data_IF_248719231060
#
_entry.id   IF_248719231060
#
_cell.length_a   1.000
_cell.length_b   1.000
_cell.length_c   1.000
_cell.angle_alpha   90.00
_cell.angle_beta   90.00
_cell.angle_gamma   90.00
#
_symmetry.space_group_name_H-M   'P 1'
#
loop_
_entity.id
_entity.type
_entity.pdbx_description
1 polymer ?
#
# COMPACT_ATOMS: atom_id res chain seq x y z
N UNK A 1 3.48 28.11 2.56
CA UNK A 1 1.95 27.18 2.35
C UNK A 1 2.34 26.04 3.77
N UNK A 2 0.98 25.46 3.89
CA UNK A 2 0.60 25.01 5.15
C UNK A 2 1.33 23.39 4.95
N UNK A 3 1.94 23.15 6.10
CA UNK A 3 2.27 21.83 6.02
C UNK A 3 1.39 20.51 5.11
N UNK A 4 0.15 20.81 5.47
CA UNK A 4 -0.78 20.03 5.44
C UNK A 4 -1.32 19.56 3.53
N UNK A 5 -0.73 20.97 2.98
CA UNK A 5 -1.02 21.29 1.36
C UNK A 5 -0.31 20.73 0.69
N UNK A 6 1.12 21.01 1.49
CA UNK A 6 2.37 20.34 0.84
C UNK A 6 2.26 18.68 0.76
N UNK A 7 1.95 18.17 2.01
CA UNK A 7 1.66 16.96 1.99
C UNK A 7 0.70 16.06 0.91
N UNK A 8 -0.47 17.16 0.62
CA UNK A 8 -1.39 16.98 -0.15
C UNK A 8 -0.45 17.06 -1.41
N UNK A 9 -0.10 18.03 -1.63
CA UNK A 9 0.52 18.27 -3.15
C UNK A 9 1.68 16.66 -3.33
N UNK A 10 2.35 16.32 -2.60
CA UNK A 10 2.75 15.60 -2.87
C UNK A 10 2.41 14.11 -3.09
N UNK A 11 1.23 13.65 -2.19
CA UNK A 11 0.59 12.42 -2.58
C UNK A 11 -0.21 12.77 -4.10
N UNK A 12 -0.59 13.81 -4.51
CA UNK A 12 -1.24 13.50 -5.43
C UNK A 12 0.09 13.63 -6.98
N UNK A 13 0.81 14.28 -6.84
CA UNK A 13 2.23 14.11 -7.43
C UNK A 13 2.24 12.72 -7.97
N UNK A 14 2.72 11.62 -6.65
CA UNK A 14 2.97 10.26 -6.33
C UNK A 14 1.76 9.42 -7.12
N UNK A 15 0.65 9.66 -7.14
CA UNK A 15 -0.84 9.42 -7.55
C UNK A 15 -1.17 9.45 -9.16
N UNK A 16 -0.12 10.41 -9.67
CA UNK A 16 -0.35 10.99 -11.01
C UNK A 16 0.48 9.85 -11.89
N UNK A 17 1.93 9.75 -10.85
CA UNK A 17 2.79 8.97 -11.28
C UNK A 17 2.94 7.10 -11.09
N UNK A 18 1.58 6.56 -10.60
CA UNK A 18 1.86 5.29 -9.76
C UNK A 18 2.12 4.52 -10.89
N UNK A 19 2.08 4.30 -11.97
CA UNK A 19 2.09 3.54 -12.89
C UNK A 19 3.49 3.57 -13.00
N UNK A 20 4.30 4.44 -12.91
CA UNK A 20 6.08 4.42 -13.10
C UNK A 20 6.97 3.85 -12.33
N UNK A 21 6.24 3.08 -11.08
CA UNK A 21 6.91 2.89 -9.86
C UNK A 21 7.47 3.79 -8.98
N UNK A 22 8.70 3.43 -8.41
CA UNK A 22 9.61 4.38 -7.26
C UNK A 22 9.61 5.82 -8.02
N UNK A 23 9.31 6.82 -7.49
CA UNK A 23 10.00 7.55 -8.13
C UNK A 23 10.75 8.75 -7.35
N UNK A 24 11.83 9.34 -7.95
CA UNK A 24 13.21 10.20 -7.13
C UNK A 24 12.96 11.24 -6.47
N UNK A 25 13.45 11.17 -5.26
CA UNK A 25 13.42 12.19 -4.60
C UNK A 25 14.98 12.64 -3.83
N UNK A 26 15.21 14.01 -3.54
CA UNK A 26 15.84 14.62 -2.99
C UNK A 26 17.54 14.96 -4.13
N UNK A 27 18.79 13.91 -3.75
CA UNK A 27 19.78 14.67 -4.41
C UNK A 27 19.72 13.58 -5.65
N UNK A 28 19.21 12.66 -5.57
CA UNK A 28 19.44 11.78 -6.37
C UNK A 28 19.11 12.19 -7.97
N UNK A 29 19.84 11.65 -8.86
CA UNK A 29 19.42 12.27 -10.63
C UNK A 29 18.01 12.04 -10.63
N UNK A 30 17.46 12.82 -11.72
CA UNK A 30 16.10 13.21 -11.62
C UNK A 30 15.28 12.99 -10.61
N UNK A 31 15.61 13.64 -9.93
CA UNK A 31 14.88 13.73 -8.70
C UNK A 31 13.78 14.76 -8.55
N UNK A 32 12.38 14.52 -8.55
CA UNK A 32 11.25 15.20 -8.67
C UNK A 32 11.38 16.83 -7.68
N UNK A 33 11.27 17.53 -8.34
CA UNK A 33 11.46 19.07 -7.96
C UNK A 33 10.44 19.42 -7.01
N UNK A 34 10.30 20.26 -6.23
CA UNK A 34 8.80 20.74 -5.56
C UNK A 34 8.42 21.59 -6.75
N UNK A 35 7.04 21.75 -6.70
CA UNK A 35 6.31 22.95 -7.37
C UNK A 35 6.22 24.08 -6.67
N UNK A 36 6.13 25.07 -8.04
CA UNK A 36 6.30 26.18 -6.72
C UNK A 36 5.48 26.84 -6.36
N UNK A 37 6.41 27.90 -5.02
CA UNK A 37 6.22 28.22 -4.18
C UNK A 37 6.24 26.94 -2.91
N UNK A 38 6.59 25.82 -3.13
CA UNK A 38 7.21 24.51 -1.99
C UNK A 38 9.00 24.81 -1.93
N UNK A 39 9.14 25.16 -0.64
CA UNK A 39 10.93 24.54 -0.48
C UNK A 39 11.08 23.51 -0.67
N UNK A 40 11.89 23.31 -0.89
CA UNK A 40 13.15 21.73 -1.17
C UNK A 40 12.95 21.02 0.52
N UNK A 41 13.02 21.91 1.38
CA UNK A 41 13.23 21.21 2.61
C UNK A 41 11.80 20.51 2.80
N UNK A 42 10.68 21.77 2.77
CA UNK A 42 9.34 21.32 3.42
C UNK A 42 8.60 20.41 2.37
N UNK A 43 9.28 19.92 1.21
CA UNK A 43 9.11 18.78 0.29
C UNK A 43 9.38 17.55 0.79
N UNK A 44 10.91 17.61 1.54
CA UNK A 44 11.76 16.66 1.97
C UNK A 44 10.59 16.00 3.02
N UNK A 45 10.59 17.01 3.84
CA UNK A 45 9.69 16.57 5.22
C UNK A 45 8.65 16.35 5.29
N UNK A 46 7.49 16.39 3.81
CA UNK A 46 6.41 15.95 3.35
C UNK A 46 6.72 14.45 3.64
N UNK A 47 7.92 13.91 2.42
CA UNK A 47 8.20 12.57 2.30
C UNK A 47 8.70 12.00 3.29
N UNK A 48 8.85 12.34 4.26
CA UNK A 48 9.48 12.02 5.78
C UNK A 48 7.79 11.64 6.12
N UNK A 49 7.23 12.58 6.61
CA UNK A 49 6.02 12.83 7.05
C UNK A 49 5.20 11.17 6.71
N UNK A 50 4.94 11.08 5.32
CA UNK A 50 4.11 10.47 4.67
C UNK A 50 4.64 9.22 4.47
N UNK A 51 5.75 8.64 4.65
CA UNK A 51 6.40 7.50 5.09
C UNK A 51 6.03 6.96 6.49
N UNK A 52 6.23 8.12 7.62
CA UNK A 52 5.56 7.53 8.76
C UNK A 52 4.65 7.66 9.23
N UNK A 53 3.50 8.11 8.11
CA UNK A 53 2.31 7.82 8.38
C UNK A 53 1.59 6.56 7.69
N UNK A 54 2.98 5.64 6.65
CA UNK A 54 2.64 4.43 5.59
C UNK A 54 1.65 4.51 4.78
N UNK A 55 1.87 6.56 4.10
CA UNK A 55 0.87 6.73 2.91
C UNK A 55 1.91 6.62 1.89
N UNK A 56 3.05 6.11 2.11
CA UNK A 56 3.99 6.31 0.78
C UNK A 56 5.20 4.98 1.29
N UNK A 57 5.51 4.32 0.24
CA UNK A 57 6.67 3.49 0.48
C UNK A 57 7.83 4.25 0.19
N UNK A 58 8.93 4.85 0.97
CA UNK A 58 10.09 4.82 1.03
C UNK A 58 11.63 4.17 1.00
N UNK A 59 11.95 4.25 0.04
CA UNK A 59 13.69 3.50 0.19
C UNK A 59 14.51 4.85 0.16
N UNK A 60 15.22 4.61 1.12
CA UNK A 60 16.17 5.98 1.62
C UNK A 60 17.64 5.01 0.24
N UNK A 61 17.98 6.17 -0.07
CA UNK A 61 19.79 5.92 -0.42
C UNK A 61 20.68 6.57 0.22
N UNK A 62 21.58 5.91 0.23
CA UNK A 62 22.69 6.20 1.08
C UNK A 62 23.87 6.65 0.34
N UNK A 63 23.68 8.39 0.34
CA UNK A 63 24.25 9.30 -0.08
C UNK A 63 25.40 9.59 0.83
N UNK A 64 26.31 9.31 0.16
CA UNK A 64 27.88 9.40 0.78
C UNK A 64 28.35 10.93 1.43
N UNK A 65 27.73 12.13 1.01
CA UNK A 65 27.51 13.12 1.12
C UNK A 65 26.94 13.32 2.67
N UNK A 66 28.00 13.61 3.70
CA UNK A 66 27.72 14.10 5.34
C UNK A 66 26.94 15.27 5.16
N UNK A 67 25.81 15.40 5.26
CA UNK A 67 24.40 16.20 6.26
C UNK A 67 23.10 15.12 5.56
N UNK A 68 22.80 14.72 6.83
CA UNK A 68 21.33 13.78 6.91
C UNK A 68 20.31 13.89 5.44
N UNK A 69 20.68 14.60 4.61
CA UNK A 69 19.55 15.11 3.46
C UNK A 69 19.06 13.85 2.72
N UNK A 70 17.22 13.85 3.35
CA UNK A 70 16.28 12.51 2.46
C UNK A 70 16.51 12.47 1.45
N UNK A 71 17.39 11.39 0.75
CA UNK A 71 17.57 11.17 -0.52
C UNK A 71 16.88 10.04 -0.94
N UNK A 72 16.40 9.23 -1.87
CA UNK A 72 15.32 7.97 -2.24
C UNK A 72 14.40 7.80 -3.26
N UNK A 73 13.65 6.97 -3.42
CA UNK A 73 13.09 6.47 -3.89
C UNK A 73 11.47 6.39 -2.99
N UNK A 74 10.32 7.25 -3.67
CA UNK A 74 8.76 7.17 -3.02
C UNK A 74 7.75 6.37 -3.76
N UNK A 75 7.06 6.03 -3.53
CA UNK A 75 5.80 5.31 -4.16
C UNK A 75 4.86 5.04 -3.48
N UNK A 76 3.54 5.99 -3.68
CA UNK A 76 2.05 6.03 -3.31
C UNK A 76 2.26 4.50 -3.19
N UNK A 77 1.34 4.02 -1.58
CA UNK A 77 0.73 2.98 -1.13
C UNK A 77 -0.84 3.03 -1.56
N UNK A 78 -1.32 1.54 -0.78
CA UNK A 78 -2.58 1.02 -1.20
C UNK A 78 -3.54 2.32 -0.16
N UNK A 79 -3.01 2.65 1.19
CA UNK A 79 -2.88 3.59 1.99
C UNK A 79 -3.45 5.12 1.71
N UNK A 80 -2.42 5.64 0.86
CA UNK A 80 -2.27 6.50 0.54
C UNK A 80 -3.22 6.56 -0.91
N UNK A 81 -3.32 5.71 -1.65
CA UNK A 81 -4.37 6.15 -2.91
C UNK A 81 -5.87 6.14 -2.15
N UNK A 82 -6.24 5.25 -1.48
CA UNK A 82 -7.54 5.23 -0.24
C UNK A 82 -7.94 6.44 0.49
N UNK A 83 -6.66 7.30 1.02
CA UNK A 83 -6.42 8.49 1.62
C UNK A 83 -6.85 9.81 0.47
N UNK A 84 -6.57 9.47 -0.56
CA UNK A 84 -6.39 10.76 -1.76
C UNK A 84 -7.93 10.70 -2.25
N UNK A 85 -8.48 9.30 -2.31
CA UNK A 85 -9.70 8.80 -3.08
C UNK A 85 -10.93 9.13 -2.35
N UNK A 86 -10.64 9.46 -1.20
CA UNK A 86 -11.19 10.23 -0.18
C UNK A 86 -11.96 8.27 0.53
N UNK A 87 -11.73 7.15 0.30
CA UNK A 87 -12.20 6.25 0.85
C UNK A 87 -11.73 6.11 2.07
N UNK A 88 -10.78 6.04 2.81
CA UNK A 88 -10.48 6.48 4.38
C UNK A 88 -9.74 7.74 4.57
N UNK A 89 -10.15 8.58 5.97
CA UNK A 89 -9.82 9.60 6.70
C UNK A 89 -8.35 9.42 6.60
N UNK A 90 -7.47 10.33 6.37
CA UNK A 90 -6.06 10.83 6.54
C UNK A 90 -5.44 10.85 7.90
N UNK A 91 -4.42 10.26 8.16
CA UNK A 91 -3.95 9.54 9.67
C UNK A 91 -2.88 10.74 10.19
N UNK A 92 -3.08 11.74 9.50
CA UNK A 92 -2.35 12.67 9.68
C UNK A 92 -3.35 14.14 8.66
N UNK A 93 -3.17 15.55 9.14
CA UNK A 93 -3.39 16.69 8.53
C UNK A 93 -3.52 16.47 6.78
N UNK A 94 -4.10 16.10 6.14
CA UNK A 94 -3.50 16.67 4.89
C UNK A 94 -4.39 17.09 3.86
N UNK A 95 -4.10 18.36 3.26
CA UNK A 95 -4.96 19.18 2.50
C UNK A 95 -5.32 18.61 0.77
N UNK A 96 -5.95 18.45 0.54
CA UNK A 96 -6.29 18.11 -0.64
C UNK A 96 -6.96 19.04 -1.24
N UNK A 97 -5.95 19.61 -2.31
CA UNK A 97 -7.54 20.68 -3.95
C UNK A 97 -8.62 20.13 -4.37
N UNK A 98 -9.55 19.93 -3.52
CA UNK A 98 -10.83 19.53 -4.23
C UNK A 98 -10.87 19.62 -5.38
N UNK A 99 -10.63 21.12 -5.91
CA UNK A 99 -10.72 21.64 -7.42
C UNK A 99 -10.02 20.74 -7.89
N UNK A 100 -8.55 20.27 -7.62
CA UNK A 100 -7.48 19.84 -8.83
C UNK A 100 -7.97 18.22 -8.45
N UNK A 101 -9.14 17.78 -7.78
CA UNK A 101 -9.93 16.42 -8.06
C UNK A 101 -10.52 16.05 -9.69
N UNK A 102 -9.86 17.03 -10.77
CA UNK A 102 -10.09 17.28 -11.83
C UNK A 102 -9.76 15.63 -12.37
N UNK A 103 -11.00 15.15 -13.16
CA UNK A 103 -11.28 14.61 -14.21
C UNK A 103 -10.51 13.87 -15.06
N UNK A 104 -9.25 13.32 -14.59
CA UNK A 104 -8.87 12.08 -15.12
C UNK A 104 -10.42 11.04 -15.55
N UNK A 105 -10.04 10.36 -16.60
CA UNK A 105 -11.85 9.93 -17.11
C UNK A 105 -10.84 8.55 -16.46
N UNK A 106 -11.89 8.36 -15.18
CA UNK A 106 -11.67 7.00 -14.20
C UNK A 106 -10.63 5.75 -15.21
N UNK A 107 -9.14 6.07 -14.84
CA UNK A 107 -8.37 5.29 -15.93
C UNK A 107 -9.00 3.95 -15.70
N UNK A 108 -9.11 3.08 -16.51
CA UNK A 108 -10.05 1.76 -16.57
C UNK A 108 -9.61 0.79 -15.30
N UNK A 109 -9.04 1.36 -13.86
CA UNK A 109 -8.67 0.21 -12.75
C UNK A 109 -10.23 -0.40 -12.71
N UNK A 110 -10.34 -1.33 -13.12
CA UNK A 110 -12.06 -2.03 -12.46
C UNK A 110 -11.58 -1.94 -11.04
N UNK A 111 -13.35 -1.65 -11.08
CA UNK A 111 -13.78 -0.73 -9.94
C UNK A 111 -12.97 -1.21 -8.68
N UNK A 112 -13.15 -0.77 -7.57
CA UNK A 112 -12.45 -1.33 -5.85
C UNK A 112 -13.39 -2.23 -5.90
N UNK A 113 -14.47 -2.68 -6.35
CA UNK A 113 -15.04 -3.97 -6.50
C UNK A 113 -14.67 -5.11 -6.86
N UNK A 114 -13.45 -5.08 -8.00
CA UNK A 114 -12.64 -5.90 -8.52
C UNK A 114 -10.99 -6.08 -7.64
N UNK A 115 -10.83 -5.05 -7.15
CA UNK A 115 -9.54 -5.33 -6.12
C UNK A 115 -10.27 -6.40 -5.09
N UNK A 116 -11.28 -6.02 -4.28
CA UNK A 116 -11.93 -6.83 -3.27
C UNK A 116 -12.72 -7.81 -3.92
N UNK A 117 -13.14 -8.18 -5.39
CA UNK A 117 -13.57 -9.36 -5.89
C UNK A 117 -12.58 -10.31 -6.19
N UNK A 118 -11.25 -9.63 -6.45
CA UNK A 118 -10.19 -10.86 -6.67
C UNK A 118 -9.36 -11.14 -5.32
N UNK A 119 -9.42 -10.29 -4.41
CA UNK A 119 -9.17 -10.32 -2.72
C UNK A 119 -10.39 -11.87 -2.24
N UNK A 120 -11.91 -11.10 -2.43
CA UNK A 120 -12.68 -12.42 -2.41
C UNK A 120 -12.53 -13.59 -3.03
N UNK A 121 -12.16 -13.56 -4.58
CA UNK A 121 -12.10 -14.79 -5.22
C UNK A 121 -10.71 -15.54 -5.24
N UNK A 122 -9.97 -14.82 -4.44
CA UNK A 122 -8.78 -15.52 -3.88
C UNK A 122 -8.80 -16.46 -2.30
N UNK A 123 -9.50 -15.37 -1.61
CA UNK A 123 -9.72 -16.05 -0.78
C UNK A 123 -10.83 -17.16 -0.48
N UNK A 124 -12.18 -16.86 -1.50
CA UNK A 124 -13.04 -18.03 -2.04
C UNK A 124 -12.19 -19.53 -2.37
N UNK A 125 -11.44 -19.23 -3.35
CA UNK A 125 -10.65 -20.39 -3.75
C UNK A 125 -9.32 -20.92 -2.86
N UNK A 126 -9.02 -19.95 -1.82
CA UNK A 126 -8.66 -20.64 -0.63
C UNK A 126 -9.08 -21.68 0.23
N UNK A 127 -10.29 -20.87 0.38
CA UNK A 127 -11.45 -21.28 1.26
C UNK A 127 -11.57 -22.95 0.55
N UNK A 128 -12.09 -23.02 -0.66
CA UNK A 128 -12.11 -24.36 -1.36
C UNK A 128 -11.22 -25.42 -1.26
N UNK A 129 -9.73 -24.62 -1.39
CA UNK A 129 -8.49 -25.78 -0.58
C UNK A 129 -8.65 -26.69 0.40
N UNK A 130 -8.95 -25.29 1.45
CA UNK A 130 -8.88 -25.69 2.87
C UNK A 130 -9.99 -27.27 3.06
N UNK A 131 -11.65 -26.44 2.23
CA UNK A 131 -12.34 -27.71 2.16
C UNK A 131 -12.24 -28.75 1.44
N UNK A 132 -11.57 -29.00 0.59
CA UNK A 132 -11.06 -30.34 -0.43
C UNK A 132 -9.97 -30.84 0.62
N UNK A 133 -9.36 -30.31 1.69
CA UNK A 133 -8.20 -31.31 2.01
C UNK A 133 -9.20 -32.08 3.25
N UNK A 134 -10.21 -31.07 3.71
CA UNK A 134 -10.93 -31.81 4.88
C UNK A 134 -11.93 -33.18 4.49
N UNK A 135 -12.20 -33.01 2.97
CA UNK A 135 -12.81 -33.85 2.85
C UNK A 135 -11.83 -35.07 1.84
N UNK A 136 -10.75 -34.35 1.16
CA UNK A 136 -9.92 -36.01 1.10
C UNK A 136 -9.98 -36.88 1.52
N UNK A 137 -9.82 -38.17 0.81
CA UNK A 137 -10.18 -39.82 1.41
C UNK A 137 -8.53 -40.25 1.75
N UNK A 138 -7.67 -39.33 2.99
CA UNK A 138 -6.30 -39.40 3.30
C UNK A 138 -6.16 -39.28 4.69
N UNK A 139 -5.26 -39.98 5.32
CA UNK A 139 -4.76 -40.06 6.78
C UNK A 139 -5.47 -38.57 7.60
N UNK A 140 -6.35 -38.64 8.78
CA UNK A 140 -5.91 -37.54 9.37
C UNK A 140 -4.59 -36.90 9.87
N UNK A 141 -3.82 -37.65 9.85
CA UNK A 141 -1.76 -37.17 10.05
C UNK A 141 -2.35 -36.48 9.10
N UNK A 142 -2.23 -36.92 7.46
CA UNK A 142 -1.63 -36.09 6.40
C UNK A 142 -2.70 -34.75 6.42
N UNK A 143 -4.29 -34.49 6.56
CA UNK A 143 -4.40 -33.74 6.50
C UNK A 143 -4.27 -32.40 7.69
N UNK A 144 -3.59 -33.20 8.99
CA UNK A 144 -3.34 -31.86 9.98
C UNK A 144 -1.68 -31.32 9.69
N UNK A 145 -1.12 -31.94 8.75
CA UNK A 145 0.23 -31.49 8.24
C UNK A 145 -0.52 -30.37 7.40
N UNK A 146 -0.68 -30.83 6.25
CA UNK A 146 -1.54 -29.95 5.14
C UNK A 146 -1.85 -28.35 5.72
N UNK A 147 -2.91 -28.74 6.83
CA UNK A 147 -3.82 -27.92 7.46
C UNK A 147 -2.75 -26.49 8.50
N UNK A 148 -1.51 -27.68 8.89
CA UNK A 148 -0.15 -26.92 9.43
C UNK A 148 0.14 -25.91 8.71
N UNK A 149 1.17 -26.21 7.55
CA UNK A 149 1.53 -25.40 6.36
C UNK A 149 0.78 -24.14 6.02
N UNK A 150 -1.21 -24.73 5.44
CA UNK A 150 -1.49 -23.39 5.16
C UNK A 150 -1.58 -21.95 6.32
N UNK A 151 -1.74 -22.48 7.44
CA UNK A 151 -2.20 -21.76 8.79
C UNK A 151 -0.56 -20.84 8.57
N UNK A 152 0.61 -21.75 9.02
CA UNK A 152 1.63 -21.02 8.60
C UNK A 152 1.80 -19.97 7.35
N UNK A 153 1.12 -20.32 5.83
CA UNK A 153 0.67 -19.32 5.22
C UNK A 153 -0.19 -18.13 5.36
N UNK A 154 -1.05 -18.43 5.87
CA UNK A 154 -1.86 -17.42 6.00
C UNK A 154 -1.38 -16.33 7.52
N UNK A 155 -0.75 -16.75 8.11
CA UNK A 155 0.09 -16.13 8.81
C UNK A 155 1.29 -14.92 8.51
N UNK A 156 2.05 -15.18 7.44
CA UNK A 156 2.53 -14.46 6.68
C UNK A 156 2.67 -13.52 6.25
N UNK A 157 3.54 -12.91 6.29
CA UNK A 157 3.52 -11.09 5.96
C UNK A 157 3.17 -11.15 4.59
N UNK A 158 3.42 -11.77 3.95
CA UNK A 158 3.12 -12.03 2.38
C UNK A 158 1.70 -12.21 2.14
N UNK A 159 1.01 -13.20 2.68
CA UNK A 159 -0.32 -13.29 2.83
C UNK A 159 -1.37 -11.83 3.31
N UNK A 160 -0.58 -11.42 4.11
CA UNK A 160 -1.31 -10.47 5.31
C UNK A 160 -1.72 -9.61 4.00
N UNK A 161 -0.17 -9.37 3.09
CA UNK A 161 -0.42 -8.23 1.95
C UNK A 161 -1.61 -8.30 0.98
N UNK A 162 -1.75 -9.68 0.74
CA UNK A 162 -2.37 -10.02 -0.78
C UNK A 162 -4.17 -10.52 -0.65
N UNK A 163 -4.17 -10.71 1.12
CA UNK A 163 -5.43 -11.34 1.37
C UNK A 163 -6.01 -10.51 2.00
N UNK A 164 -5.19 -9.44 2.69
CA UNK A 164 -5.61 -8.57 4.02
C UNK A 164 -6.48 -8.92 4.79
N UNK A 165 -7.96 -8.97 5.29
CA UNK A 165 -8.55 -8.86 6.04
C UNK A 165 -9.04 -10.96 6.11
N UNK A 166 -8.81 -11.02 4.65
CA UNK A 166 -9.11 -12.88 3.97
C UNK A 166 -8.23 -13.37 4.76
N UNK A 167 -7.28 -13.31 5.55
CA UNK A 167 -6.07 -14.24 5.79
C UNK A 167 -6.78 -14.55 7.10
N UNK A 168 -6.68 -13.34 7.82
CA UNK A 168 -7.18 -13.49 9.35
C UNK A 168 -8.54 -13.93 9.41
N UNK A 169 -9.80 -14.23 8.61
CA UNK A 169 -10.88 -14.82 8.32
C UNK A 169 -10.76 -15.97 8.21
N UNK A 170 -9.90 -16.66 7.70
CA UNK A 170 -9.59 -18.27 7.09
C UNK A 170 -9.16 -18.41 8.32
N UNK A 171 -8.25 -17.87 8.70
CA UNK A 171 -7.82 -18.52 9.89
C UNK A 171 -8.27 -18.55 10.90
N UNK A 172 -9.02 -17.93 11.49
CA UNK A 172 -10.63 -17.70 12.36
C UNK A 172 -11.50 -18.56 12.24
N UNK A 173 -11.60 -19.17 11.15
CA UNK A 173 -13.10 -19.86 10.69
C UNK A 173 -12.58 -21.37 10.66
N UNK A 174 -11.30 -21.67 10.58
CA UNK A 174 -10.65 -23.08 10.13
C UNK A 174 -9.49 -23.62 11.40
N UNK A 175 -8.40 -22.58 11.70
CA UNK A 175 -8.06 -22.70 12.59
C UNK A 175 -7.89 -22.39 13.79
N UNK A 176 -9.05 -21.17 14.19
CA UNK A 176 -9.04 -21.27 16.08
C UNK A 176 -9.32 -22.74 16.35
N UNK A 177 -8.93 -23.08 17.80
CA UNK A 177 -9.16 -24.16 18.53
C UNK A 177 -10.51 -23.49 19.43
#
# INVERSE_FOLDING_TARGET
MKDSVVRGCLLQVLYERQNEGSIPFGHVEQAVPPPGGISRRDWLRAVAQLSEYRLIDWTPVENKSEMGLLSGFAKINDLGIKVLEGGVAPPIRISIDESRRTKVPRQQQAPIAAITSQQQAITEALEKVITAINQADVSEQEKNEAKSLLQKLLASKPAASVLGAGARSLAAKYFTK
#
